data_IF_974552115803
#
_entry.id   IF_974552115803
#
_cell.length_a   1.000
_cell.length_b   1.000
_cell.length_c   1.000
_cell.angle_alpha   90.00
_cell.angle_beta   90.00
_cell.angle_gamma   90.00
#
_symmetry.space_group_name_H-M   'P 1'
#
loop_
_entity.id
_entity.type
_entity.pdbx_description
1 polymer ?
#
# COMPACT_ATOMS: atom_id res chain seq x y z
N UNK A 1 3.25 -24.90 14.15
CA UNK A 1 3.02 -23.10 14.03
C UNK A 1 3.47 -22.49 13.10
N UNK A 2 3.01 -21.91 12.51
CA UNK A 2 3.21 -21.15 11.27
C UNK A 2 4.37 -19.87 11.78
N UNK A 3 5.62 -20.40 11.22
CA UNK A 3 6.71 -19.47 11.25
C UNK A 3 6.17 -17.98 10.42
N UNK A 4 5.75 -17.13 11.77
CA UNK A 4 5.38 -15.88 11.15
C UNK A 4 6.24 -15.00 10.57
N UNK A 5 6.09 -14.71 9.28
CA UNK A 5 7.24 -13.36 8.94
C UNK A 5 7.28 -12.48 9.78
N UNK A 6 7.98 -12.41 10.94
CA UNK A 6 8.04 -11.41 12.29
C UNK A 6 8.60 -10.06 11.68
N UNK A 7 9.97 -10.36 10.46
CA UNK A 7 10.38 -9.02 10.12
C UNK A 7 9.37 -8.44 9.18
N UNK A 8 8.96 -9.05 8.30
CA UNK A 8 7.49 -8.56 7.52
C UNK A 8 6.42 -7.67 8.18
N UNK A 9 6.15 -8.38 9.27
CA UNK A 9 4.87 -8.19 9.97
C UNK A 9 5.60 -6.64 10.64
N UNK A 10 6.94 -6.38 11.26
CA UNK A 10 7.89 -5.27 11.42
C UNK A 10 7.70 -4.48 10.85
N UNK A 11 8.30 -4.96 9.24
CA UNK A 11 8.09 -3.67 8.34
C UNK A 11 7.09 -2.94 8.35
N UNK A 12 5.93 -4.06 7.92
CA UNK A 12 4.33 -2.98 8.15
C UNK A 12 4.17 -2.36 8.82
N UNK A 13 4.21 -2.60 10.18
CA UNK A 13 4.20 -1.59 11.81
C UNK A 13 5.04 -0.36 11.37
N UNK A 14 6.18 -0.55 11.53
CA UNK A 14 7.08 0.87 11.06
C UNK A 14 6.40 1.58 9.68
N UNK A 15 6.12 0.78 8.64
CA UNK A 15 5.19 1.84 7.18
C UNK A 15 4.20 2.54 7.71
N UNK A 16 2.99 1.39 8.43
CA UNK A 16 2.33 2.58 8.69
C UNK A 16 2.48 3.53 9.94
N UNK A 17 3.67 3.67 11.20
CA UNK A 17 3.47 4.74 11.75
C UNK A 17 3.72 5.25 11.13
N UNK A 18 4.72 5.36 10.28
CA UNK A 18 5.66 6.17 9.22
C UNK A 18 4.34 7.24 8.16
N UNK A 19 3.37 6.36 7.81
CA UNK A 19 2.52 6.84 6.95
C UNK A 19 1.34 7.88 7.71
N UNK A 20 1.39 7.08 8.79
CA UNK A 20 0.31 8.51 10.01
C UNK A 20 1.54 9.55 10.61
N UNK A 21 2.12 9.44 10.35
CA UNK A 21 3.24 10.50 10.57
C UNK A 21 3.27 11.45 9.58
N UNK A 22 3.19 11.07 8.33
CA UNK A 22 3.29 11.90 7.20
C UNK A 22 1.63 12.63 7.02
N UNK A 23 1.01 11.71 7.09
CA UNK A 23 -0.68 12.35 6.77
C UNK A 23 -0.92 13.12 7.73
N UNK A 24 -0.33 13.23 9.46
CA UNK A 24 -0.64 13.89 10.05
C UNK A 24 0.30 14.62 10.64
N UNK A 25 1.72 15.01 10.19
CA UNK A 25 2.38 15.27 10.92
C UNK A 25 2.21 17.13 10.40
N UNK A 26 2.50 17.64 11.42
CA UNK A 26 2.58 19.06 10.88
C UNK A 26 4.08 19.98 10.89
N UNK A 27 4.16 20.00 9.38
CA UNK A 27 5.48 20.77 8.90
C UNK A 27 5.37 22.18 8.64
N UNK A 28 5.57 22.53 9.57
CA UNK A 28 5.35 24.32 9.64
C UNK A 28 6.95 24.80 8.76
N UNK A 29 7.85 23.80 8.98
CA UNK A 29 9.59 24.18 8.50
C UNK A 29 9.64 24.17 7.14
N UNK A 30 9.26 23.14 6.64
CA UNK A 30 9.61 22.58 5.39
C UNK A 30 8.42 23.34 4.04
N UNK A 31 9.58 23.19 2.91
CA UNK A 31 8.18 24.25 1.79
C UNK A 31 7.49 23.30 1.39
N UNK A 32 6.06 24.31 0.88
CA UNK A 32 5.05 23.78 0.71
C UNK A 32 4.68 22.64 -0.48
N UNK A 33 4.77 21.77 -0.12
CA UNK A 33 4.87 20.43 -0.95
C UNK A 33 3.10 20.51 -2.05
N UNK A 34 3.53 21.34 -3.09
CA UNK A 34 2.01 21.42 -3.46
C UNK A 34 2.29 23.00 -4.47
N UNK A 35 3.12 23.93 -4.33
CA UNK A 35 3.64 24.78 -5.33
C UNK A 35 4.26 24.33 -6.50
N UNK A 36 5.09 23.06 -6.74
CA UNK A 36 5.71 22.81 -7.05
C UNK A 36 4.68 21.87 -8.58
N UNK A 37 5.05 21.74 -9.68
CA UNK A 37 4.14 20.50 -10.04
C UNK A 37 5.25 19.72 -10.86
N UNK A 38 5.24 18.07 -11.10
CA UNK A 38 5.79 17.58 -11.82
C UNK A 38 5.19 16.62 -12.91
N UNK A 39 5.55 17.26 -14.17
CA UNK A 39 4.60 17.25 -15.32
C UNK A 39 3.36 17.21 -15.15
N UNK A 40 3.03 18.79 -14.93
CA UNK A 40 1.44 19.27 -14.54
C UNK A 40 0.95 18.29 -13.76
N UNK A 41 1.52 17.37 -12.62
CA UNK A 41 0.51 16.90 -11.85
C UNK A 41 1.08 17.65 -10.10
N UNK A 42 0.27 18.12 -9.38
CA UNK A 42 0.78 18.40 -7.97
C UNK A 42 1.58 17.11 -7.42
N UNK A 43 2.26 17.90 -6.65
CA UNK A 43 3.57 17.05 -5.82
C UNK A 43 3.06 16.67 -4.61
N UNK A 44 2.47 17.32 -4.29
CA UNK A 44 1.25 16.70 -2.87
C UNK A 44 0.70 14.92 -3.77
N UNK A 45 0.18 14.80 -4.73
CA UNK A 45 -0.62 13.76 -5.53
C UNK A 45 0.19 12.40 -5.33
N UNK A 46 1.53 13.07 -5.86
CA UNK A 46 2.62 12.32 -6.66
C UNK A 46 3.05 11.88 -4.70
N UNK A 47 3.11 12.42 -3.67
CA UNK A 47 3.69 12.18 -2.34
C UNK A 47 2.47 11.26 -1.57
N UNK A 48 1.21 11.04 -1.86
CA UNK A 48 0.04 10.05 -1.97
C UNK A 48 0.23 9.10 -2.27
N UNK A 49 0.35 8.90 -3.77
CA UNK A 49 0.69 8.16 -4.63
C UNK A 49 1.97 6.86 -3.94
N UNK A 50 2.88 7.74 -4.06
CA UNK A 50 4.57 6.71 -3.74
C UNK A 50 4.27 6.54 -1.54
N UNK A 51 3.64 6.96 -1.09
CA UNK A 51 3.28 6.70 0.23
C UNK A 51 2.43 5.49 0.04
N UNK A 52 1.28 5.38 -0.44
CA UNK A 52 0.08 4.02 -0.60
C UNK A 52 0.59 2.90 -1.42
N UNK A 53 1.91 2.79 -2.16
CA UNK A 53 2.11 1.89 -3.17
C UNK A 53 3.17 0.45 -2.54
N UNK A 54 3.73 0.99 -1.58
CA UNK A 54 4.01 -0.20 -0.78
C UNK A 54 3.28 -0.98 -0.04
N UNK A 55 2.03 -0.53 0.52
CA UNK A 55 1.11 -1.16 1.23
C UNK A 55 0.72 -2.61 0.77
N UNK A 56 0.42 -2.45 -0.15
CA UNK A 56 0.07 -4.36 -0.80
C UNK A 56 1.44 -5.37 -0.70
N UNK A 57 2.49 -4.37 -1.42
CA UNK A 57 3.82 -5.50 -0.81
C UNK A 57 4.13 -5.68 0.31
N UNK A 58 4.37 -5.23 1.40
CA UNK A 58 4.09 -5.14 2.55
C UNK A 58 3.44 -5.81 3.25
N UNK A 59 1.76 -5.70 2.94
CA UNK A 59 0.67 -6.77 3.75
C UNK A 59 1.07 -8.24 3.24
N UNK A 60 1.29 -8.25 1.76
CA UNK A 60 1.30 -9.36 1.56
C UNK A 60 3.20 -10.04 2.10
N UNK A 61 4.43 -9.63 2.34
CA UNK A 61 5.64 -10.02 2.94
C UNK A 61 4.66 -10.26 4.10
N UNK A 62 3.69 -9.74 5.18
CA UNK A 62 3.85 -9.83 5.92
C UNK A 62 2.68 -10.86 6.44
N UNK A 63 1.88 -11.41 5.98
CA UNK A 63 0.93 -12.12 6.01
C UNK A 63 0.65 -13.77 5.06
N UNK A 64 1.66 -13.23 4.18
CA UNK A 64 1.86 -14.33 3.28
C UNK A 64 1.50 -15.95 3.65
N UNK A 65 0.57 -16.68 3.60
CA UNK A 65 0.65 -18.43 4.15
C UNK A 65 1.05 -19.08 3.09
N UNK A 66 1.71 -20.21 3.77
CA UNK A 66 1.61 -20.91 2.63
C UNK A 66 1.56 -22.29 2.38
N UNK A 67 -0.06 -21.72 2.42
CA UNK A 67 -1.19 -22.44 1.71
C UNK A 67 -1.36 -21.69 0.17
N UNK A 68 -1.77 -22.60 -0.40
CA UNK A 68 -2.37 -22.23 -1.86
C UNK A 68 -3.59 -21.44 -1.57
N UNK A 69 -3.98 -20.05 -0.92
CA UNK A 69 -5.07 -19.53 -0.92
C UNK A 69 -5.65 -19.07 -2.57
N UNK A 70 -6.61 -18.72 -2.95
CA UNK A 70 -6.91 -17.75 -4.41
C UNK A 70 -6.41 -16.64 -4.06
N UNK A 71 -5.29 -16.55 -4.77
CA UNK A 71 -4.36 -15.50 -5.06
C UNK A 71 -5.03 -14.30 -4.76
N UNK A 72 -6.19 -14.23 -5.92
CA UNK A 72 -7.17 -12.98 -6.09
C UNK A 72 -7.59 -12.51 -4.64
N UNK A 73 -8.16 -13.78 -4.35
CA UNK A 73 -9.23 -13.13 -2.71
C UNK A 73 -7.70 -12.70 -1.68
N UNK A 74 -6.77 -13.09 -1.53
CA UNK A 74 -6.10 -11.94 -0.94
C UNK A 74 -5.58 -10.83 -1.84
N UNK A 75 -5.14 -10.64 -2.28
CA UNK A 75 -4.94 -9.28 -2.64
C UNK A 75 -5.99 -8.46 -2.43
N UNK A 76 -7.52 -9.00 -3.29
CA UNK A 76 -8.93 -8.43 -2.99
C UNK A 76 -8.78 -7.63 -1.96
N UNK A 77 -9.10 -8.65 -0.82
CA UNK A 77 -8.54 -8.26 0.80
C UNK A 77 -7.77 -7.13 1.15
N UNK A 78 -5.97 -7.37 0.72
CA UNK A 78 -5.57 -6.32 0.49
C UNK A 78 -5.58 -5.13 0.20
N UNK A 79 -6.05 -4.87 -0.87
CA UNK A 79 -6.63 -3.36 -1.71
C UNK A 79 -7.60 -2.96 -1.14
N UNK A 80 -8.90 -3.47 -0.45
CA UNK A 80 -10.16 -2.98 0.27
C UNK A 80 -9.31 -2.49 1.47
N UNK A 81 -8.85 -2.91 1.85
CA UNK A 81 -8.19 -3.00 3.35
C UNK A 81 -7.55 -1.51 3.31
N UNK A 82 -6.94 -1.36 2.68
CA UNK A 82 -5.79 -0.40 1.73
C UNK A 82 -6.83 0.78 1.43
N UNK A 83 -7.63 0.70 0.50
CA UNK A 83 -8.48 1.47 0.53
C UNK A 83 -9.36 2.53 1.77
N UNK A 84 -9.63 1.33 2.75
CA UNK A 84 -10.28 1.48 4.20
C UNK A 84 -9.01 2.59 4.39
N UNK A 85 -8.24 2.19 4.76
CA UNK A 85 -7.07 2.79 5.50
C UNK A 85 -6.81 4.56 4.73
N UNK A 86 -7.12 4.26 3.75
CA UNK A 86 -6.57 5.63 2.68
C UNK A 86 -8.03 6.14 3.09
N UNK A 87 -8.87 6.12 2.79
CA UNK A 87 -10.41 6.64 3.04
C UNK A 87 -9.94 7.40 4.82
N UNK A 88 -9.84 6.71 5.46
CA UNK A 88 -9.62 6.80 6.95
C UNK A 88 -8.65 7.98 7.43
N UNK A 89 -7.31 7.90 6.36
CA UNK A 89 -6.26 8.73 6.70
C UNK A 89 -6.89 10.56 5.69
N UNK A 90 -7.77 10.41 4.87
CA UNK A 90 -7.98 11.43 4.43
C UNK A 90 -9.16 12.47 5.15
N UNK A 91 -10.45 11.49 5.76
CA UNK A 91 -11.35 11.75 6.67
C UNK A 91 -10.83 12.29 7.71
N UNK A 92 -9.72 11.61 8.36
CA UNK A 92 -8.51 12.14 9.83
C UNK A 92 -7.85 13.52 9.38
N UNK A 93 -7.55 13.59 8.10
CA UNK A 93 -6.76 15.08 8.04
C UNK A 93 -7.98 16.24 7.82
N UNK A 94 -9.19 15.76 7.19
CA UNK A 94 -10.50 16.53 7.21
C UNK A 94 -10.89 17.54 8.16
N UNK A 95 -10.64 16.39 9.71
CA UNK A 95 -10.75 16.89 11.19
C UNK A 95 -9.50 18.02 11.62
N UNK A 96 -8.57 18.27 11.13
CA UNK A 96 -7.31 18.90 11.17
C UNK A 96 -7.45 20.56 11.06
N UNK A 97 -7.20 21.18 11.58
CA UNK A 97 -6.94 22.80 11.60
C UNK A 97 -6.16 23.73 10.04
N UNK A 98 -5.14 22.57 10.04
CA UNK A 98 -3.68 22.63 8.93
C UNK A 98 -3.61 22.03 8.01
N UNK A 99 -4.51 21.00 7.78
CA UNK A 99 -4.80 20.24 7.01
C UNK A 99 -6.12 19.81 6.08
N UNK A 100 -6.53 19.92 4.96
CA UNK A 100 -8.05 19.68 3.79
C UNK A 100 -7.84 18.11 3.59
N UNK A 101 -8.39 17.56 3.95
CA UNK A 101 -8.82 16.04 3.76
C UNK A 101 -9.47 16.45 1.74
N UNK A 102 -8.66 15.73 0.67
CA UNK A 102 -8.82 15.65 -0.75
C UNK A 102 -9.04 14.81 -1.66
N UNK A 103 -10.10 14.75 -2.37
CA UNK A 103 -11.06 13.86 -2.99
C UNK A 103 -9.66 13.57 -4.07
N UNK A 104 -9.04 14.06 -4.44
CA UNK A 104 -8.24 14.03 -5.36
C UNK A 104 -6.68 12.94 -4.47
N UNK A 105 -6.56 13.37 -3.13
CA UNK A 105 -5.31 12.56 -2.91
C UNK A 105 -5.47 11.02 -2.25
N UNK A 106 -6.98 10.83 -1.98
CA UNK A 106 -8.05 9.79 -2.06
C UNK A 106 -7.62 9.50 -3.64
N UNK A 107 -7.73 9.55 -4.61
CA UNK A 107 -7.26 8.76 -5.94
C UNK A 107 -6.30 8.67 -6.01
N UNK A 108 -5.57 9.42 -5.75
CA UNK A 108 -4.51 8.99 -6.00
C UNK A 108 -3.85 7.63 -5.05
N UNK A 109 -3.92 7.72 -3.91
CA UNK A 109 -4.16 6.80 -2.86
C UNK A 109 -4.62 5.32 -3.39
N UNK A 110 -5.79 5.34 -4.18
CA UNK A 110 -6.35 4.39 -4.44
C UNK A 110 -5.50 4.15 -5.97
N UNK A 111 -5.52 4.66 -6.73
CA UNK A 111 -4.87 4.36 -7.99
C UNK A 111 -3.12 3.50 -7.69
N UNK A 112 -2.40 4.16 -6.60
CA UNK A 112 -1.54 3.18 -6.00
C UNK A 112 -1.78 2.16 -5.30
N UNK A 113 -2.95 2.04 -4.33
CA UNK A 113 -3.06 0.84 -4.31
C UNK A 113 -3.43 -0.44 -5.13
N UNK A 114 -4.51 0.23 -6.17
CA UNK A 114 -4.67 -0.72 -7.81
C UNK A 114 -3.85 -1.19 -8.23
N UNK A 115 -2.33 -0.37 -8.44
CA UNK A 115 -1.77 -0.66 -9.36
C UNK A 115 -0.81 -1.49 -8.62
N UNK A 116 -0.45 -1.84 -7.45
CA UNK A 116 0.70 -2.35 -6.59
C UNK A 116 -0.38 -3.83 -6.23
N UNK A 117 -1.95 -3.76 -6.00
CA UNK A 117 -2.45 -5.08 -6.02
C UNK A 117 -2.22 -5.70 -7.15
N UNK A 118 -2.64 -5.08 -8.50
CA UNK A 118 -2.28 -5.42 -9.65
C UNK A 118 -0.52 -6.31 -10.07
N UNK A 119 0.36 -5.66 -9.59
CA UNK A 119 1.64 -6.28 -9.53
C UNK A 119 2.32 -7.62 -8.50
N UNK A 120 1.23 -7.27 -7.36
CA UNK A 120 1.71 -8.18 -6.51
C UNK A 120 0.53 -9.84 -6.85
N UNK A 121 -0.99 -9.55 -7.24
CA UNK A 121 -1.35 -10.33 -7.98
C UNK A 121 -0.65 -11.13 -9.13
N UNK A 122 0.10 -10.76 -10.10
CA UNK A 122 0.82 -10.89 -11.34
C UNK A 122 2.37 -12.38 -10.47
N UNK A 123 2.53 -11.51 -9.53
CA UNK A 123 3.78 -12.24 -8.89
C UNK A 123 3.66 -13.50 -8.13
N UNK A 124 2.39 -13.40 -7.22
CA UNK A 124 2.20 -14.55 -6.63
C UNK A 124 1.33 -15.45 -7.88
N UNK A 125 0.88 -15.35 -8.99
CA UNK A 125 0.62 -15.93 -10.13
C UNK A 125 1.59 -17.00 -10.55
N UNK A 126 2.45 -15.38 -10.96
CA UNK A 126 4.31 -16.27 -11.53
C UNK A 126 4.83 -17.14 -10.69
N UNK A 127 4.87 -17.46 -9.14
CA UNK A 127 5.46 -18.22 -8.54
C UNK A 127 4.65 -19.15 -8.12
N UNK A 128 3.39 -19.10 -8.06
CA UNK A 128 2.52 -20.21 -8.02
C UNK A 128 2.87 -21.26 -9.21
N UNK A 129 2.64 -20.48 -10.51
CA UNK A 129 3.00 -21.37 -11.42
C UNK A 129 4.34 -22.04 -11.99
N UNK A 130 5.28 -21.32 -11.40
CA UNK A 130 7.13 -22.23 -11.01
C UNK A 130 6.81 -23.28 -10.39
N UNK A 131 6.12 -23.10 -9.10
CA UNK A 131 6.02 -24.42 -8.02
C UNK A 131 5.04 -25.28 -8.85
N UNK A 132 4.53 -25.34 -9.72
CA UNK A 132 3.41 -26.22 -10.07
C UNK A 132 4.16 -27.09 -10.97
N UNK A 133 5.17 -26.58 -11.64
CA UNK A 133 5.76 -26.81 -13.17
C UNK A 133 7.23 -27.59 -12.10
N UNK A 134 7.93 -27.30 -11.24
CA UNK A 134 8.64 -28.11 -10.65
C UNK A 134 7.91 -29.22 -9.91
N UNK A 135 7.02 -29.15 -9.25
CA UNK A 135 6.30 -30.58 -8.92
C UNK A 135 5.94 -31.26 -9.67
N UNK A 136 5.64 -31.09 -11.10
CA UNK A 136 4.95 -31.62 -12.38
C UNK A 136 6.52 -32.99 -12.72
N UNK A 137 7.94 -32.05 -12.86
CA UNK A 137 8.62 -32.91 -13.18
C UNK A 137 9.64 -33.81 -12.37
N UNK A 138 8.77 -34.16 -11.42
CA UNK A 138 9.42 -35.27 -9.91
C UNK A 138 8.69 -36.45 -10.28
N UNK A 139 7.75 -36.22 -11.19
CA UNK A 139 7.08 -37.91 -11.36
C UNK A 139 7.22 -38.40 -13.02
#
# INVERSE_FOLDING_TARGET
MKKRNILGFLLFLIYLGAVTYCCFGHFSDLPEIGADTFLDIPMDKIVHFLMFFPFPFLCYLAFRGKKQQRSTSVVGIVFLAGCLIAAGTEIGQSFTDYRSGDVLDFAADTISLAISSVIILIIDLYINKLGKQACSKEY
#
